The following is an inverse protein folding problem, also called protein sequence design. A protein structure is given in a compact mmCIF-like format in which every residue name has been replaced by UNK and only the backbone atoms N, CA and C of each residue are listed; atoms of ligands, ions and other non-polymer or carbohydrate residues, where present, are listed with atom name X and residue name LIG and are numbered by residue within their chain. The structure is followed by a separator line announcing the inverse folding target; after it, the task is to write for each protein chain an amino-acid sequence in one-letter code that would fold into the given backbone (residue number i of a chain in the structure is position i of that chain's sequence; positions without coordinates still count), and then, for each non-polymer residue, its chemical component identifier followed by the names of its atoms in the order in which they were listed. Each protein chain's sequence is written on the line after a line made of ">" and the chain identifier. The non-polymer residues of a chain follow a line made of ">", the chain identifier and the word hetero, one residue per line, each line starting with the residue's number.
data_IF_321015620323
#
_entry.id   IF_321015620323
#
_cell.length_a   1.000
_cell.length_b   1.000
_cell.length_c   1.000
_cell.angle_alpha   90.00
_cell.angle_beta   90.00
_cell.angle_gamma   90.00
#
_symmetry.space_group_name_H-M   'P 1'
#
loop_
_entity.id
_entity.type
_entity.pdbx_description
1 polymer ?
#
# COMPACT_ATOMS: atom_id res chain seq x y z
N UNK A 1 1.34 4.30 -24.28
CA UNK A 1 0.07 4.84 -22.96
C UNK A 1 -0.77 3.59 -22.43
N UNK A 2 -0.40 3.83 -21.24
CA UNK A 2 -1.49 3.30 -20.78
C UNK A 2 -2.59 3.50 -20.10
N UNK A 3 -3.50 2.79 -20.25
CA UNK A 3 -5.10 2.84 -19.86
C UNK A 3 -5.28 2.51 -18.80
N UNK A 4 -4.71 2.55 -17.59
CA UNK A 4 -5.11 2.08 -16.19
C UNK A 4 -6.30 2.28 -16.12
N UNK A 5 -7.07 1.37 -15.25
CA UNK A 5 -8.56 1.56 -14.77
C UNK A 5 -7.91 2.76 -13.45
N UNK A 6 -8.98 2.83 -12.29
CA UNK A 6 -8.53 3.52 -11.14
C UNK A 6 -8.40 2.70 -10.06
N UNK A 7 -9.33 1.26 -10.21
CA UNK A 7 -8.83 0.24 -9.30
C UNK A 7 -7.12 -0.18 -9.64
N UNK A 8 -6.66 -0.33 -11.03
CA UNK A 8 -5.19 -0.61 -11.18
C UNK A 8 -4.32 0.67 -10.99
N UNK A 9 -5.03 1.60 -10.96
CA UNK A 9 -4.17 2.65 -10.41
C UNK A 9 -3.73 2.49 -8.88
N UNK A 10 -5.09 2.56 -8.23
CA UNK A 10 -4.90 2.49 -6.87
C UNK A 10 -4.39 0.91 -6.23
N UNK A 11 -4.41 0.00 -6.81
CA UNK A 11 -3.31 -0.87 -6.65
C UNK A 11 -2.22 -0.99 -6.58
N UNK A 12 -1.47 0.22 -7.90
CA UNK A 12 -0.63 0.36 -7.83
C UNK A 12 0.61 1.28 -7.26
N UNK A 13 -0.49 2.47 -6.45
CA UNK A 13 -0.14 2.74 -4.90
C UNK A 13 0.13 2.25 -4.18
N UNK A 14 -0.70 1.34 -3.63
CA UNK A 14 -0.90 0.40 -2.89
C UNK A 14 0.54 -0.46 -2.80
N UNK A 15 0.82 -0.85 -4.14
CA UNK A 15 1.87 -1.54 -3.97
C UNK A 15 3.19 -1.00 -3.82
N UNK A 16 3.56 0.25 -4.09
CA UNK A 16 4.35 1.26 -4.30
C UNK A 16 4.04 1.98 -3.02
N UNK A 17 3.39 2.12 -1.89
CA UNK A 17 3.72 2.53 -0.82
C UNK A 17 4.22 0.87 0.66
N UNK A 18 3.55 -0.33 0.03
CA UNK A 18 4.15 -1.38 0.76
C UNK A 18 5.42 -1.65 0.53
N UNK A 19 5.92 -1.69 -0.66
CA UNK A 19 7.39 -1.63 -1.03
C UNK A 19 8.26 -0.74 -0.39
N UNK A 20 7.96 0.39 -0.16
CA UNK A 20 8.63 1.69 0.50
C UNK A 20 8.66 1.07 1.68
N UNK A 21 7.64 0.68 2.70
CA UNK A 21 7.70 0.29 3.80
C UNK A 21 8.58 -0.76 4.00
N UNK A 22 8.54 -1.86 3.09
CA UNK A 22 9.40 -3.12 3.67
C UNK A 22 10.51 -2.42 3.62
N UNK A 23 11.28 -1.60 2.37
CA UNK A 23 12.50 -1.22 2.43
C UNK A 23 13.08 -0.50 3.04
N UNK A 24 12.24 0.36 3.81
CA UNK A 24 12.47 1.39 5.19
C UNK A 24 12.96 0.45 5.99
N UNK A 25 11.73 -0.82 6.34
CA UNK A 25 12.12 -1.92 7.56
C UNK A 25 13.40 -2.65 7.51
N UNK A 26 13.58 -2.94 6.32
CA UNK A 26 14.86 -3.80 6.00
C UNK A 26 16.16 -2.98 6.51
N UNK A 27 16.39 -2.03 6.19
CA UNK A 27 17.05 -1.12 6.46
C UNK A 27 17.59 -0.73 7.67
N UNK A 28 16.22 -0.23 8.60
CA UNK A 28 16.43 0.50 9.57
C UNK A 28 16.94 -1.00 10.42
N UNK A 29 16.01 -2.39 10.81
CA UNK A 29 16.05 -3.37 11.60
C UNK A 29 15.56 -4.22 11.40
N UNK A 30 15.91 -5.76 11.89
CA UNK A 30 15.02 -6.62 11.27
C UNK A 30 13.71 -7.15 12.00
N UNK A 31 13.22 -5.84 12.67
CA UNK A 31 11.91 -6.03 13.28
C UNK A 31 10.89 -4.92 13.44
N UNK A 32 9.70 -5.77 12.77
CA UNK A 32 8.72 -5.16 12.39
C UNK A 32 7.71 -4.56 13.97
N UNK A 33 7.62 -3.20 13.97
CA UNK A 33 7.02 -2.81 15.10
C UNK A 33 5.43 -2.98 14.98
N UNK A 34 5.10 -2.22 15.88
CA UNK A 34 3.57 -1.98 15.84
C UNK A 34 2.86 -0.78 15.02
N UNK A 35 3.93 0.42 14.86
CA UNK A 35 3.86 1.56 14.05
C UNK A 35 4.06 0.81 12.80
N UNK A 36 4.83 0.01 12.30
CA UNK A 36 4.91 -0.41 10.88
C UNK A 36 3.70 -1.17 10.33
N UNK A 37 3.47 -1.72 11.25
CA UNK A 37 1.94 -2.87 11.20
C UNK A 37 0.77 -1.69 11.13
N UNK A 38 0.53 -0.63 12.07
CA UNK A 38 -0.68 0.18 11.56
C UNK A 38 -0.25 1.05 10.58
N UNK A 39 0.88 1.27 9.80
CA UNK A 39 1.38 2.26 8.69
C UNK A 39 0.43 1.25 7.47
N UNK A 40 0.82 -0.35 8.00
CA UNK A 40 0.45 -1.45 7.22
C UNK A 40 -0.97 -1.42 6.43
N UNK A 41 -1.65 -1.37 7.75
CA UNK A 41 -3.28 -1.23 8.01
C UNK A 41 -3.73 -0.17 6.98
N UNK A 42 -3.28 1.17 7.33
CA UNK A 42 -3.64 2.75 6.83
C UNK A 42 -3.50 2.44 5.30
N UNK A 43 -2.84 1.76 4.79
CA UNK A 43 -2.14 1.71 3.33
C UNK A 43 -3.08 0.56 2.56
N UNK A 44 -3.59 -0.39 3.31
CA UNK A 44 -4.93 -1.08 3.11
C UNK A 44 -6.59 -0.71 3.22
N UNK A 45 -6.27 0.08 4.19
CA UNK A 45 -7.80 0.89 3.84
C UNK A 45 -7.99 1.85 3.19
N UNK A 46 -6.84 2.72 2.75
CA UNK A 46 -7.04 3.19 1.73
C UNK A 46 -7.02 3.41 0.43
N UNK A 47 -6.27 2.24 0.05
CA UNK A 47 -6.52 1.07 -0.87
C UNK A 47 -8.02 0.85 -1.32
N UNK A 48 -8.39 0.36 -0.06
CA UNK A 48 -9.63 -0.03 -0.11
C UNK A 48 -10.88 0.72 -0.43
N UNK A 49 -10.56 1.69 0.22
CA UNK A 49 -11.52 3.26 -0.08
C UNK A 49 -11.36 3.96 -1.27
N UNK A 50 -10.18 3.68 -2.35
CA UNK A 50 -9.60 4.13 -3.28
C UNK A 50 -10.42 3.24 -4.40
N UNK A 51 -10.67 1.83 -3.67
CA UNK A 51 -11.54 1.03 -5.20
C UNK A 51 -12.89 1.59 -5.70
N UNK A 52 -13.58 1.21 -6.52
CA UNK A 52 -14.80 1.90 -7.31
C UNK A 52 -15.30 0.40 -7.26
N UNK A 53 -16.30 0.38 -6.39
CA UNK A 53 -17.30 -1.33 -6.71
C UNK A 53 -18.23 -0.98 -7.15
N UNK A 54 -18.45 -1.74 -8.19
CA UNK A 54 -19.98 -2.17 -8.81
C UNK A 54 -20.62 -3.29 -8.24
N UNK A 55 -21.88 -2.60 -7.74
CA UNK A 55 -22.64 -3.78 -7.02
C UNK A 55 -23.54 -4.13 -8.11
#
# INVERSE_FOLDING_TARGET
>A
MSDYTKNELALLNFISNVNKQFYYIGEENDQVSKIDLKKFSNYCNTFINSLEVED
#
